data_IF_289888577810
#
_entry.id   IF_289888577810
#
_cell.length_a   1.000
_cell.length_b   1.000
_cell.length_c   1.000
_cell.angle_alpha   90.00
_cell.angle_beta   90.00
_cell.angle_gamma   90.00
#
_symmetry.space_group_name_H-M   'P 1'
#
loop_
_entity.id
_entity.type
_entity.pdbx_description
1 polymer ?
#
# COMPACT_ATOMS: atom_id res chain seq x y z
N UNK A 1 -1.51 46.63 3.84
CA UNK A 1 -0.73 45.36 4.68
C UNK A 1 -0.09 44.63 3.53
N UNK A 2 -0.51 44.04 2.42
CA UNK A 2 0.00 43.42 1.90
C UNK A 2 1.32 44.23 0.80
N UNK A 3 1.44 45.39 0.26
CA UNK A 3 2.69 45.79 -0.33
C UNK A 3 3.50 45.95 0.89
N UNK A 4 3.75 46.49 1.97
CA UNK A 4 4.60 46.37 2.83
C UNK A 4 5.16 45.30 3.09
N UNK A 5 4.63 43.75 3.03
CA UNK A 5 5.27 42.76 3.47
C UNK A 5 5.92 42.67 2.11
N UNK A 6 5.53 43.01 0.69
CA UNK A 6 6.13 42.92 -0.18
C UNK A 6 7.42 44.15 -0.26
N UNK A 7 7.47 44.80 0.41
CA UNK A 7 8.18 45.55 0.66
C UNK A 7 9.95 45.29 0.94
N UNK A 8 9.22 45.16 2.12
CA UNK A 8 10.40 44.27 3.38
C UNK A 8 10.61 43.02 2.70
N UNK A 9 10.02 42.33 2.04
CA UNK A 9 10.46 40.84 1.69
C UNK A 9 12.00 41.47 0.26
N UNK A 10 11.54 42.09 -0.14
CA UNK A 10 12.60 42.68 -1.34
C UNK A 10 13.23 43.49 -1.06
N UNK A 11 13.61 44.23 0.36
CA UNK A 11 14.55 44.79 0.97
C UNK A 11 15.43 43.72 1.80
N UNK A 12 14.92 42.82 2.18
CA UNK A 12 15.68 41.71 2.91
C UNK A 12 16.25 40.81 1.89
N UNK A 13 15.91 40.79 0.41
CA UNK A 13 16.43 40.32 -0.70
C UNK A 13 17.90 40.91 -1.04
N UNK A 14 17.72 42.36 -1.07
CA UNK A 14 18.56 42.89 -1.56
C UNK A 14 19.93 43.47 -1.00
N UNK A 15 19.53 43.33 0.97
CA UNK A 15 20.70 43.73 1.80
C UNK A 15 21.46 42.18 1.78
N UNK A 16 21.22 41.34 1.41
CA UNK A 16 21.83 40.02 2.32
C UNK A 16 21.79 38.91 0.60
N UNK A 17 23.03 38.33 0.24
CA UNK A 17 23.38 37.50 -0.49
C UNK A 17 23.05 36.06 -0.13
N UNK A 18 21.67 34.98 -0.55
CA UNK A 18 22.24 33.97 -0.25
C UNK A 18 21.31 33.62 0.71
N UNK A 19 22.00 32.70 1.50
CA UNK A 19 21.78 31.77 2.68
C UNK A 19 20.70 32.65 3.77
N UNK A 20 20.97 34.18 4.15
CA UNK A 20 20.39 34.11 5.32
C UNK A 20 19.10 35.15 5.78
N UNK A 21 18.58 34.75 4.17
CA UNK A 21 17.08 35.31 3.92
C UNK A 21 16.19 34.59 3.88
N UNK A 22 16.30 33.27 3.49
CA UNK A 22 15.43 32.20 3.19
C UNK A 22 15.67 31.99 4.73
N UNK A 23 16.12 32.38 5.39
CA UNK A 23 16.32 31.51 7.19
C UNK A 23 14.76 32.11 8.00
N UNK A 24 14.48 33.73 7.53
CA UNK A 24 13.83 34.57 8.39
C UNK A 24 12.19 34.08 7.17
N UNK A 25 12.23 33.37 6.38
CA UNK A 25 10.79 33.13 5.97
C UNK A 25 10.47 32.24 6.15
N UNK A 26 11.37 30.42 6.60
CA UNK A 26 10.52 29.62 7.04
C UNK A 26 10.12 29.68 8.03
N UNK A 27 10.04 30.01 8.75
CA UNK A 27 9.64 30.11 10.44
C UNK A 27 7.65 30.67 10.25
N UNK A 28 7.92 31.59 9.36
CA UNK A 28 6.66 32.15 9.22
C UNK A 28 5.60 31.09 7.64
N UNK A 29 6.61 30.29 7.38
CA UNK A 29 6.25 29.30 6.43
C UNK A 29 5.32 28.17 7.16
N UNK A 30 6.47 27.73 8.50
CA UNK A 30 5.83 26.84 9.66
C UNK A 30 5.19 26.95 10.05
N UNK A 31 4.71 27.98 10.51
CA UNK A 31 3.65 28.84 11.21
C UNK A 31 2.12 29.20 10.68
N UNK A 32 2.33 29.22 9.67
CA UNK A 32 1.07 29.11 8.38
C UNK A 32 0.69 27.82 7.99
N UNK A 33 1.78 26.86 7.95
CA UNK A 33 1.46 25.87 7.16
C UNK A 33 1.47 26.19 5.54
N UNK A 34 2.49 24.76 4.70
CA UNK A 34 2.87 24.86 3.45
C UNK A 34 1.18 25.51 2.57
N UNK A 35 -0.07 24.85 3.15
CA UNK A 35 -1.24 24.56 2.44
C UNK A 35 -1.74 26.16 1.79
N UNK A 36 -1.11 26.99 3.14
CA UNK A 36 -1.94 28.69 4.09
C UNK A 36 -1.17 29.81 2.98
N UNK A 37 0.23 28.97 2.61
CA UNK A 37 1.13 30.03 1.86
C UNK A 37 1.01 30.34 0.31
N UNK A 38 0.91 31.63 0.36
CA UNK A 38 1.02 31.93 -1.50
C UNK A 38 3.01 32.06 -1.50
N UNK A 39 3.43 31.49 -2.11
CA UNK A 39 4.68 31.78 -3.06
C UNK A 39 4.82 31.79 -4.40
N UNK A 40 3.63 32.20 -5.04
CA UNK A 40 3.81 32.92 -6.50
C UNK A 40 4.67 33.92 -7.00
N UNK A 41 4.66 34.81 -5.41
CA UNK A 41 5.90 35.83 -5.95
C UNK A 41 6.96 35.98 -6.08
N UNK A 42 7.66 33.97 -5.84
CA UNK A 42 8.57 34.20 -6.12
C UNK A 42 8.61 33.22 -7.32
N UNK A 43 9.98 33.25 -8.12
CA UNK A 43 10.22 32.48 -8.88
C UNK A 43 10.57 30.91 -8.48
N UNK A 44 10.57 30.16 -9.38
CA UNK A 44 10.87 28.61 -9.24
C UNK A 44 12.01 28.35 -8.47
N UNK A 45 12.80 29.17 -8.37
CA UNK A 45 14.24 28.54 -7.82
C UNK A 45 14.05 28.75 -5.99
N UNK A 46 13.70 30.03 -6.52
CA UNK A 46 13.39 30.70 -4.55
C UNK A 46 12.31 30.07 -4.30
N UNK A 47 11.16 29.74 -5.03
CA UNK A 47 10.14 28.73 -4.80
C UNK A 47 10.33 27.32 -3.85
N UNK A 48 11.25 26.91 -4.72
CA UNK A 48 11.67 25.74 -5.01
C UNK A 48 12.67 25.91 -3.51
N UNK A 49 13.40 26.87 -3.14
CA UNK A 49 14.58 26.67 -2.02
C UNK A 49 14.02 26.52 -0.49
N UNK A 50 12.94 27.83 -0.73
CA UNK A 50 11.94 27.66 0.80
C UNK A 50 11.15 26.67 0.72
N UNK A 51 10.64 25.86 -0.71
CA UNK A 51 9.56 24.41 0.07
C UNK A 51 10.86 23.73 0.57
N UNK A 52 12.38 23.44 -0.14
CA UNK A 52 12.75 22.71 0.83
C UNK A 52 13.62 23.18 1.88
N UNK A 53 14.01 24.13 2.67
CA UNK A 53 14.06 24.66 3.51
C UNK A 53 13.41 24.45 4.98
N UNK A 54 11.94 24.56 4.56
CA UNK A 54 10.76 24.04 5.04
C UNK A 54 10.62 22.66 5.34
N UNK A 55 10.77 21.88 4.49
CA UNK A 55 11.16 20.53 4.40
C UNK A 55 12.09 20.38 5.17
N UNK A 56 13.16 20.45 5.33
CA UNK A 56 14.09 20.10 6.39
C UNK A 56 13.78 20.61 7.94
N UNK A 57 13.31 21.59 8.01
CA UNK A 57 13.09 22.62 9.47
C UNK A 57 11.90 21.34 9.98
N UNK A 58 10.57 20.60 9.29
CA UNK A 58 9.81 19.87 9.43
C UNK A 58 10.07 18.45 9.76
N UNK A 59 11.36 18.24 9.07
CA UNK A 59 11.96 16.83 9.32
C UNK A 59 12.52 16.83 10.76
N UNK A 60 13.06 18.25 11.26
CA UNK A 60 14.05 18.20 12.52
C UNK A 60 12.91 17.86 13.44
N UNK A 61 11.58 18.68 13.59
CA UNK A 61 10.61 18.74 14.10
C UNK A 61 10.17 17.60 14.35
N UNK A 62 10.06 16.49 13.42
CA UNK A 62 9.29 15.25 13.30
C UNK A 62 8.30 15.14 12.50
N UNK A 63 7.80 16.02 12.21
CA UNK A 63 6.28 16.51 11.13
C UNK A 63 6.96 16.16 9.85
N UNK A 64 7.16 14.67 9.61
CA UNK A 64 7.07 13.64 8.49
C UNK A 64 6.20 14.02 7.08
N UNK A 65 4.95 14.24 7.49
CA UNK A 65 3.94 14.54 6.86
C UNK A 65 4.05 15.96 5.95
N UNK A 66 4.28 16.73 6.72
CA UNK A 66 4.40 18.16 5.90
C UNK A 66 5.78 18.18 5.54
N UNK A 67 6.82 17.75 6.25
CA UNK A 67 8.43 17.38 5.32
C UNK A 67 8.13 16.91 3.90
N UNK A 68 7.37 15.48 3.63
CA UNK A 68 7.24 14.98 2.84
C UNK A 68 6.41 15.43 1.56
N UNK A 69 4.86 16.60 2.49
CA UNK A 69 4.40 17.44 0.97
C UNK A 69 5.53 18.62 0.41
N UNK A 70 6.56 18.93 1.45
CA UNK A 70 7.48 19.91 0.71
C UNK A 70 8.25 19.36 -0.49
N UNK A 71 8.55 18.43 -0.13
CA UNK A 71 9.25 17.90 -1.20
C UNK A 71 8.97 17.43 -2.11
N UNK A 72 7.98 16.68 -2.26
CA UNK A 72 6.96 16.59 -3.28
C UNK A 72 6.71 17.91 -4.32
N UNK A 73 6.07 18.94 -3.63
CA UNK A 73 6.11 20.22 -4.60
C UNK A 73 7.49 20.53 -5.43
N UNK A 74 8.64 20.58 -4.53
CA UNK A 74 10.12 20.30 -5.21
C UNK A 74 10.59 19.19 -6.09
N UNK A 75 9.90 18.49 -6.04
CA UNK A 75 10.25 16.89 -6.72
C UNK A 75 11.78 16.63 -6.12
N UNK A 76 12.07 16.37 -4.77
CA UNK A 76 13.16 16.46 -4.14
C UNK A 76 13.11 14.88 -3.78
N UNK A 77 13.92 14.07 -4.59
CA UNK A 77 13.88 12.78 -4.62
C UNK A 77 14.59 12.19 -3.70
N UNK A 78 16.07 12.87 -3.22
CA UNK A 78 16.75 12.48 -2.17
C UNK A 78 16.02 12.39 -1.28
N UNK A 79 15.34 14.11 -0.41
CA UNK A 79 14.92 14.15 0.34
C UNK A 79 13.55 13.62 0.63
N UNK A 80 13.32 12.79 0.09
CA UNK A 80 11.93 11.70 -0.37
C UNK A 80 12.67 10.68 0.77
N UNK A 81 13.68 10.26 -0.31
CA UNK A 81 14.66 8.98 0.13
C UNK A 81 14.86 8.88 1.50
N UNK A 82 15.21 10.08 1.81
CA UNK A 82 16.23 9.87 3.54
C UNK A 82 14.61 10.05 4.21
N UNK A 83 13.56 10.78 4.24
CA UNK A 83 12.47 10.46 4.77
C UNK A 83 11.81 9.10 4.93
N UNK A 84 11.76 8.03 3.68
CA UNK A 84 11.70 6.76 3.64
C UNK A 84 13.22 5.70 4.37
N UNK A 85 14.12 6.55 4.73
CA UNK A 85 14.97 5.64 5.18
C UNK A 85 15.25 5.94 6.59
N UNK A 86 14.59 6.77 7.23
CA UNK A 86 13.69 7.25 8.42
C UNK A 86 12.56 6.35 8.95
N UNK A 87 11.42 5.85 8.39
CA UNK A 87 10.53 4.97 8.57
C UNK A 87 11.10 3.62 8.82
N UNK A 88 11.81 3.16 7.53
CA UNK A 88 12.33 2.07 7.33
C UNK A 88 13.68 1.34 8.62
N UNK A 89 14.43 2.76 9.31
CA UNK A 89 14.58 2.18 10.17
C UNK A 89 14.58 2.03 11.75
N UNK A 90 13.01 2.75 12.13
CA UNK A 90 12.25 2.48 12.75
C UNK A 90 11.22 1.36 12.62
N UNK A 91 11.11 0.47 11.74
CA UNK A 91 10.01 -0.25 11.48
C UNK A 91 9.12 0.04 10.80
N UNK A 92 8.86 0.86 10.60
CA UNK A 92 7.60 1.32 9.97
C UNK A 92 7.51 1.50 8.84
N UNK A 93 7.38 0.37 8.12
CA UNK A 93 7.75 -0.18 6.40
C UNK A 93 6.37 0.50 6.07
N UNK A 94 5.28 0.55 5.98
CA UNK A 94 3.87 0.87 5.54
C UNK A 94 4.25 2.52 5.11
N UNK A 95 4.99 2.98 6.13
CA UNK A 95 5.07 4.47 5.67
C UNK A 95 6.57 4.81 4.77
N UNK A 96 7.38 3.80 4.85
CA UNK A 96 8.74 3.43 4.22
C UNK A 96 7.94 3.23 2.62
N UNK A 97 7.51 2.57 2.37
CA UNK A 97 7.31 2.05 1.11
C UNK A 97 6.44 2.94 0.48
N UNK A 98 5.27 3.85 1.31
CA UNK A 98 4.66 4.95 0.69
C UNK A 98 5.36 6.15 0.57
N UNK A 99 6.29 6.20 1.22
CA UNK A 99 7.39 7.12 0.59
C UNK A 99 8.27 7.52 -0.50
N UNK A 100 8.79 6.33 -0.34
CA UNK A 100 9.59 4.90 -1.78
C UNK A 100 8.73 5.40 -2.93
N UNK A 101 7.73 5.01 -2.84
CA UNK A 101 6.50 5.00 -4.04
C UNK A 101 6.53 6.22 -4.46
N UNK A 102 6.72 6.92 -3.59
CA UNK A 102 6.02 8.79 -4.29
C UNK A 102 8.01 9.18 -4.97
N UNK A 103 8.47 8.80 -4.22
CA UNK A 103 10.17 9.39 -4.93
C UNK A 103 10.33 8.22 -6.62
N UNK A 104 9.84 6.81 -6.08
CA UNK A 104 9.68 6.21 -7.67
C UNK A 104 9.02 7.31 -8.81
N UNK A 105 7.98 7.44 -8.55
CA UNK A 105 7.02 7.78 -9.03
C UNK A 105 7.58 9.23 -10.18
N UNK A 106 8.85 9.83 -9.48
CA UNK A 106 9.31 10.79 -9.99
C UNK A 106 11.06 10.02 -10.44
N UNK A 107 11.19 9.65 -10.12
CA UNK A 107 12.79 8.69 -10.13
C UNK A 107 12.89 7.22 -11.74
N UNK A 108 11.76 6.65 -11.33
CA UNK A 108 11.87 5.39 -11.75
C UNK A 108 12.65 4.45 -11.77
N UNK A 109 13.37 4.89 -10.19
CA UNK A 109 14.70 3.98 -9.65
C UNK A 109 13.95 3.27 -8.09
N UNK A 110 13.77 1.65 -9.13
CA UNK A 110 13.21 0.79 -7.81
C UNK A 110 14.00 0.65 -6.98
N UNK A 111 15.16 0.53 -6.57
CA UNK A 111 16.24 0.45 -5.92
C UNK A 111 16.00 0.52 -4.30
N UNK A 112 15.08 1.21 -3.80
CA UNK A 112 14.85 1.69 -2.29
C UNK A 112 13.34 0.94 -1.80
N UNK A 113 12.46 0.57 -2.88
CA UNK A 113 11.10 0.20 -2.67
C UNK A 113 11.85 -1.64 -2.74
N UNK A 114 12.51 -2.07 -3.54
CA UNK A 114 12.93 -3.53 -3.40
C UNK A 114 14.00 -3.98 -2.33
N UNK A 115 15.01 -2.58 -1.78
CA UNK A 115 15.83 -2.87 -0.08
C UNK A 115 14.80 -2.92 0.79
N UNK A 116 14.29 -2.29 0.52
CA UNK A 116 12.41 -2.09 1.97
C UNK A 116 11.86 -3.07 1.71
N UNK A 117 11.63 -3.88 0.73
CA UNK A 117 10.55 -5.34 0.54
C UNK A 117 11.40 -6.04 1.14
N UNK A 118 12.64 -6.42 0.96
CA UNK A 118 13.87 -7.31 1.55
C UNK A 118 14.03 -7.53 3.11
N UNK A 119 14.16 -6.10 2.77
CA UNK A 119 14.10 -5.73 5.13
C UNK A 119 12.80 -6.41 5.75
N UNK A 120 11.38 -6.30 4.99
CA UNK A 120 10.67 -6.42 5.46
C UNK A 120 10.23 -7.83 5.28
N UNK A 121 10.68 -8.88 4.28
CA UNK A 121 11.11 -10.26 4.78
C UNK A 121 11.45 -10.76 5.89
N UNK A 122 12.89 -9.43 6.02
CA UNK A 122 13.58 -10.28 6.88
C UNK A 122 12.94 -9.83 8.51
N UNK A 123 12.26 -9.43 8.68
CA UNK A 123 11.23 -8.29 9.47
C UNK A 123 9.88 -9.11 9.64
N UNK A 124 9.82 -10.12 9.04
CA UNK A 124 8.31 -10.85 8.88
C UNK A 124 7.46 -9.96 8.68
N UNK A 125 7.63 -9.24 7.78
CA UNK A 125 6.47 -8.02 7.69
C UNK A 125 6.05 -8.29 5.33
N UNK A 126 5.54 -9.68 5.97
CA UNK A 126 5.09 -9.90 4.33
C UNK A 126 4.26 -9.18 3.52
N UNK A 127 3.19 -8.50 4.46
CA UNK A 127 2.10 -7.64 3.23
C UNK A 127 3.13 -6.40 2.88
N UNK A 128 3.74 -5.90 3.62
CA UNK A 128 4.40 -4.58 3.05
C UNK A 128 5.54 -4.89 2.43
N UNK A 129 6.36 -6.14 2.16
CA UNK A 129 7.14 -6.90 1.34
C UNK A 129 5.78 -6.83 -0.41
N UNK A 130 4.89 -7.66 -0.05
CA UNK A 130 4.23 -7.83 -1.39
C UNK A 130 4.30 -6.38 -2.47
N UNK A 131 3.59 -5.14 -1.13
CA UNK A 131 3.12 -3.80 -1.44
C UNK A 131 4.49 -3.08 -2.21
N UNK A 132 5.64 -3.32 -1.57
CA UNK A 132 6.63 -2.51 -2.50
C UNK A 132 7.16 -3.20 -3.48
N UNK A 133 7.29 -4.91 -3.60
CA UNK A 133 7.42 -5.33 -4.86
C UNK A 133 6.56 -5.16 -5.69
N UNK A 134 5.79 -5.26 -6.02
CA UNK A 134 4.20 -5.13 -6.73
C UNK A 134 4.68 -3.46 -6.98
N UNK A 135 4.61 -2.80 -6.30
CA UNK A 135 5.26 -1.38 -6.79
C UNK A 135 6.42 -1.13 -7.83
N UNK A 136 7.44 -2.02 -7.46
CA UNK A 136 8.48 -2.25 -8.13
C UNK A 136 8.44 -3.06 -9.18
N UNK A 137 7.34 -3.68 -9.67
CA UNK A 137 6.74 -4.37 -10.77
C UNK A 137 8.23 -6.11 -10.54
N UNK A 138 8.34 -5.97 -9.74
CA UNK A 138 9.45 -7.14 -9.59
C UNK A 138 8.98 -8.16 -9.60
N UNK A 139 8.79 -9.22 -10.64
CA UNK A 139 7.61 -10.14 -10.87
C UNK A 139 8.52 -11.43 -9.71
N UNK A 140 10.09 -11.72 -9.63
CA UNK A 140 11.04 -12.88 -9.46
C UNK A 140 10.92 -12.25 -8.05
N UNK A 141 11.00 -11.04 -7.64
CA UNK A 141 10.68 -11.01 -5.83
C UNK A 141 9.48 -11.34 -5.51
N UNK A 142 8.59 -11.09 -6.58
CA UNK A 142 6.61 -11.57 -5.86
C UNK A 142 6.93 -12.80 -5.66
N UNK A 143 7.58 -13.73 -7.05
CA UNK A 143 7.76 -15.70 -6.64
C UNK A 143 8.01 -15.78 -5.38
N UNK A 144 9.24 -15.48 -5.80
CA UNK A 144 10.26 -15.80 -4.05
C UNK A 144 9.30 -15.33 -2.82
N UNK A 145 9.05 -14.16 -2.33
CA UNK A 145 7.83 -13.95 -1.80
C UNK A 145 7.42 -14.99 -1.43
N UNK A 146 6.38 -15.27 -2.61
CA UNK A 146 5.32 -16.34 -2.33
C UNK A 146 5.35 -17.66 -1.93
N UNK A 147 6.68 -17.69 -2.13
CA UNK A 147 7.26 -19.07 -1.95
C UNK A 147 7.48 -19.25 -0.11
N UNK A 148 8.03 -18.36 0.29
CA UNK A 148 8.79 -17.83 1.49
C UNK A 148 7.59 -18.42 2.44
N UNK A 149 6.13 -17.02 1.68
CA UNK A 149 4.91 -17.19 1.95
C UNK A 149 4.42 -18.77 3.11
N UNK A 150 4.39 -19.32 1.54
CA UNK A 150 4.12 -20.61 2.26
C UNK A 150 5.25 -21.70 2.73
N UNK A 151 5.92 -21.42 3.24
CA UNK A 151 7.06 -21.90 4.13
C UNK A 151 6.83 -21.52 5.35
N UNK A 152 6.26 -20.27 5.52
CA UNK A 152 6.01 -19.70 6.56
C UNK A 152 4.85 -19.62 7.17
N UNK A 153 3.13 -20.45 6.79
CA UNK A 153 2.38 -20.61 6.72
C UNK A 153 1.50 -19.45 7.25
N UNK A 154 2.24 -18.39 5.94
CA UNK A 154 1.12 -16.89 5.64
C UNK A 154 0.14 -17.01 4.19
N UNK A 155 -0.92 -18.07 4.41
CA UNK A 155 -1.61 -18.35 3.35
C UNK A 155 -2.27 -17.15 2.74
N UNK A 156 -2.35 -16.25 3.29
CA UNK A 156 -3.45 -14.72 3.00
C UNK A 156 -2.60 -13.96 2.20
N UNK A 157 -1.26 -13.67 2.54
CA UNK A 157 -0.16 -12.79 1.86
C UNK A 157 -0.02 -14.03 0.47
N UNK A 158 0.19 -15.39 0.35
CA UNK A 158 0.66 -16.24 -0.40
C UNK A 158 -0.21 -16.12 -1.26
N UNK A 159 -1.76 -16.21 -1.10
CA UNK A 159 -2.89 -15.90 -2.19
C UNK A 159 -2.83 -14.12 -2.74
N UNK A 160 -2.51 -13.62 -2.09
CA UNK A 160 -2.76 -12.08 -2.53
C UNK A 160 -1.02 -11.52 -3.87
N UNK A 161 0.10 -12.82 -3.29
CA UNK A 161 1.06 -12.67 -4.20
C UNK A 161 0.77 -12.92 -5.55
N UNK A 162 0.06 -14.52 -5.28
CA UNK A 162 -0.18 -15.00 -6.47
C UNK A 162 -1.74 -14.36 -7.12
N UNK A 163 -2.19 -13.81 -6.80
CA UNK A 163 -3.27 -12.75 -7.55
C UNK A 163 -2.65 -11.35 -8.08
N UNK A 164 -2.19 -11.16 -7.70
CA UNK A 164 -1.04 -9.90 -8.29
C UNK A 164 -0.25 -10.41 -9.18
N UNK A 165 0.28 -11.79 -9.17
CA UNK A 165 1.08 -12.21 -10.65
C UNK A 165 0.36 -12.89 -11.25
N UNK A 166 -1.29 -12.96 -11.16
CA UNK A 166 -1.76 -13.29 -12.60
C UNK A 166 -2.07 -14.95 -12.30
N UNK A 167 -1.26 -16.04 -11.22
CA UNK A 167 -0.81 -16.87 -11.33
C UNK A 167 -1.95 -17.90 -10.29
N UNK A 168 -2.52 -18.39 -12.12
CA UNK A 168 -3.90 -18.80 -11.67
C UNK A 168 -3.69 -20.64 -11.49
N UNK A 169 -2.73 -21.15 -11.79
CA UNK A 169 -2.10 -22.52 -11.39
C UNK A 169 -1.71 -22.37 -10.02
N UNK A 170 -1.23 -21.35 -9.38
CA UNK A 170 -0.48 -21.49 -8.51
C UNK A 170 -1.63 -21.43 -7.05
N UNK A 171 -2.68 -20.37 -7.61
CA UNK A 171 -3.78 -20.10 -6.94
C UNK A 171 -4.74 -21.17 -6.77
N UNK A 172 -4.19 -22.15 -7.83
CA UNK A 172 -5.27 -23.27 -7.81
C UNK A 172 -4.80 -24.56 -7.25
N UNK A 173 -3.74 -24.78 -7.16
CA UNK A 173 -3.09 -25.39 -6.44
C UNK A 173 -3.08 -25.15 -4.49
N UNK A 174 -2.93 -23.63 -4.10
CA UNK A 174 -2.91 -23.40 -3.15
C UNK A 174 -3.79 -23.71 -2.56
N UNK A 175 -5.52 -23.83 -3.27
CA UNK A 175 -6.69 -24.19 -3.05
C UNK A 175 -6.59 -25.36 -2.74
N UNK A 176 -6.61 -26.28 -3.35
CA UNK A 176 -6.69 -27.49 -3.24
C UNK A 176 -5.69 -28.33 -2.08
N UNK A 177 -4.53 -27.49 -1.76
CA UNK A 177 -3.99 -27.78 -0.05
C UNK A 177 -4.45 -27.40 0.62
N UNK A 178 -5.30 -26.01 0.69
CA UNK A 178 -5.92 -25.40 1.88
C UNK A 178 -7.10 -26.44 1.97
N UNK A 179 -7.94 -26.65 0.51
CA UNK A 179 -9.04 -27.72 0.51
C UNK A 179 -8.58 -29.34 1.58
N UNK A 180 -7.73 -29.78 1.76
CA UNK A 180 -7.04 -31.31 2.15
C UNK A 180 -6.57 -30.74 3.59
N UNK A 181 -6.39 -29.92 3.51
CA UNK A 181 -5.75 -28.95 4.70
C UNK A 181 -7.70 -28.74 5.99
N UNK A 182 -8.41 -28.86 5.32
CA UNK A 182 -9.75 -28.40 5.81
C UNK A 182 -9.63 -26.84 6.31
N UNK A 183 -8.98 -25.88 5.52
CA UNK A 183 -9.20 -24.60 5.33
C UNK A 183 -9.97 -24.20 4.44
N UNK A 184 -11.13 -24.09 4.83
CA UNK A 184 -11.98 -24.06 3.38
C UNK A 184 -12.42 -22.48 3.49
N UNK A 185 -11.56 -21.40 4.09
CA UNK A 185 -11.99 -20.35 3.82
C UNK A 185 -10.97 -19.78 2.80
N UNK A 186 -9.36 -20.38 2.88
CA UNK A 186 -8.47 -19.57 2.15
C UNK A 186 -8.59 -20.48 1.07
N UNK A 187 -9.02 -21.81 1.09
CA UNK A 187 -9.68 -22.26 -0.17
C UNK A 187 -10.13 -21.98 -1.31
N UNK A 188 -11.93 -21.50 -0.75
CA UNK A 188 -12.58 -20.46 -1.15
C UNK A 188 -12.29 -19.27 -1.80
N UNK A 189 -11.46 -18.64 -0.93
CA UNK A 189 -10.68 -17.15 -1.98
C UNK A 189 -9.68 -17.60 -2.62
N UNK A 190 -8.74 -18.77 -2.62
CA UNK A 190 -8.07 -18.64 -3.75
C UNK A 190 -8.78 -19.04 -5.03
N UNK A 191 -9.78 -20.21 -5.21
CA UNK A 191 -10.59 -20.36 -6.36
C UNK A 191 -11.52 -19.42 -6.96
N UNK A 192 -11.75 -18.42 -5.86
CA UNK A 192 -12.45 -16.73 -6.42
C UNK A 192 -11.41 -16.44 -7.21
N UNK A 193 -10.02 -16.32 -6.71
CA UNK A 193 -9.43 -14.93 -7.11
C UNK A 193 -9.02 -16.19 -8.84
N UNK A 194 -8.67 -16.63 -8.81
CA UNK A 194 -8.58 -18.28 -9.62
C UNK A 194 -9.27 -17.90 -10.94
N UNK A 195 -10.77 -17.13 -10.60
CA UNK A 195 -12.05 -17.42 -11.10
C UNK A 195 -12.47 -19.13 -11.41
N UNK A 196 -11.90 -19.81 -10.69
CA UNK A 196 -12.30 -21.21 -10.91
C UNK A 196 -13.46 -21.86 -10.38
N UNK A 197 -14.52 -21.63 -11.59
CA UNK A 197 -16.19 -22.06 -11.19
C UNK A 197 -16.26 -24.02 -11.00
N UNK A 198 -14.88 -24.80 -11.73
CA UNK A 198 -15.40 -26.26 -11.11
C UNK A 198 -15.05 -26.68 -9.65
N UNK A 199 -14.17 -25.80 -9.48
CA UNK A 199 -13.57 -26.08 -7.96
C UNK A 199 -14.43 -25.31 -6.87
N UNK A 200 -14.50 -24.16 -7.52
CA UNK A 200 -15.85 -23.68 -6.22
C UNK A 200 -17.05 -24.64 -6.18
N UNK A 201 -17.71 -24.93 -7.25
CA UNK A 201 -18.27 -25.68 -6.88
C UNK A 201 -18.25 -27.20 -6.15
N UNK A 202 -16.89 -28.10 -6.82
CA UNK A 202 -16.43 -28.88 -5.82
C UNK A 202 -16.37 -28.33 -4.15
N UNK A 203 -15.83 -27.25 -4.03
CA UNK A 203 -15.73 -26.94 -2.48
C UNK A 203 -17.55 -26.66 -1.58
N UNK A 204 -18.17 -26.44 -2.63
CA UNK A 204 -19.69 -26.17 -2.59
C UNK A 204 -20.06 -27.60 -2.36
N UNK A 205 -19.93 -29.10 -2.87
CA UNK A 205 -20.31 -30.04 -2.26
C UNK A 205 -19.81 -30.46 -1.13
N UNK A 206 -18.20 -29.91 -0.47
CA UNK A 206 -17.77 -30.22 0.25
C UNK A 206 -18.29 -29.68 1.54
N UNK A 207 -18.83 -28.07 1.70
CA UNK A 207 -19.47 -27.85 2.64
C UNK A 207 -21.01 -28.49 2.72
N UNK A 208 -21.74 -28.68 1.64
CA UNK A 208 -22.93 -28.97 1.53
C UNK A 208 -22.84 -30.05 2.82
N UNK A 209 -22.16 -31.60 2.56
CA UNK A 209 -21.56 -32.79 3.07
C UNK A 209 -21.64 -32.33 4.47
N UNK A 210 -20.66 -31.66 4.68
CA UNK A 210 -20.66 -30.74 6.02
C UNK A 210 -21.52 -30.40 6.73
N UNK A 211 -23.17 -30.58 5.95
CA UNK A 211 -24.08 -29.43 6.42
C UNK A 211 -24.14 -27.89 6.75
N UNK A 212 -22.52 -27.29 6.28
CA UNK A 212 -22.79 -26.19 6.38
C UNK A 212 -23.70 -25.27 5.20
N UNK A 213 -24.93 -25.72 5.03
CA UNK A 213 -25.72 -25.03 4.00
C UNK A 213 -25.53 -23.80 3.66
N UNK A 214 -25.52 -22.51 4.43
CA UNK A 214 -25.17 -21.37 4.09
C UNK A 214 -23.76 -20.60 3.32
N UNK A 215 -23.12 -21.78 3.66
CA UNK A 215 -21.75 -21.15 3.24
C UNK A 215 -21.58 -21.49 1.60
N UNK A 216 -21.81 -23.27 2.00
CA UNK A 216 -22.65 -24.13 0.35
C UNK A 216 -23.22 -23.41 -0.92
N UNK A 217 -24.53 -22.69 0.05
CA UNK A 217 -24.68 -21.73 -0.84
C UNK A 217 -24.09 -20.40 -1.59
N UNK A 218 -23.60 -19.58 -0.54
CA UNK A 218 -22.84 -19.08 -0.91
C UNK A 218 -21.40 -19.35 -1.81
N UNK A 219 -21.02 -20.10 -1.87
CA UNK A 219 -19.59 -20.78 -2.57
C UNK A 219 -20.45 -21.47 -4.24
N UNK A 220 -21.83 -21.93 -4.35
CA UNK A 220 -22.50 -22.03 -5.25
C UNK A 220 -22.86 -20.79 -6.32
N UNK A 221 -23.14 -19.52 -5.68
CA UNK A 221 -23.79 -18.50 -5.95
C UNK A 221 -22.12 -17.93 -7.04
N UNK A 222 -21.04 -18.03 -6.07
CA UNK A 222 -20.39 -17.52 -6.55
C UNK A 222 -19.44 -18.94 -7.72
N UNK A 223 -19.61 -19.57 -8.07
CA UNK A 223 -19.66 -20.84 -9.07
C UNK A 223 -20.49 -20.77 -9.91
N UNK A 224 -21.39 -19.43 -10.15
CA UNK A 224 -22.84 -19.57 -10.57
C UNK A 224 -23.34 -21.26 -11.24
N UNK A 225 -23.51 -21.48 -10.18
CA UNK A 225 -24.10 -22.97 -10.23
C UNK A 225 -25.70 -22.63 -9.79
N UNK A 226 -26.37 -22.77 -11.01
CA UNK A 226 -27.99 -22.04 -10.21
C UNK A 226 -28.31 -23.26 -10.08
N UNK A 227 -28.18 -24.13 -10.60
CA UNK A 227 -28.77 -25.78 -10.11
C UNK A 227 -28.95 -26.32 -8.94
N UNK A 228 -27.44 -26.10 -8.16
CA UNK A 228 -27.31 -26.54 -6.79
C UNK A 228 -27.86 -24.89 -5.84
N UNK A 229 -27.85 -23.86 -6.35
CA UNK A 229 -28.50 -22.90 -5.55
C UNK A 229 -29.87 -22.97 -5.38
N UNK A 230 -30.78 -23.23 -6.95
CA UNK A 230 -32.03 -23.81 -6.38
C UNK A 230 -32.38 -24.82 -5.71
N UNK A 231 -31.42 -25.56 -5.94
CA UNK A 231 -31.56 -27.46 -4.92
C UNK A 231 -31.58 -26.88 -3.67
N UNK A 232 -30.74 -25.92 -3.26
CA UNK A 232 -30.41 -25.27 -1.64
C UNK A 232 -31.69 -24.76 -1.34
N UNK A 233 -32.14 -23.89 -2.59
CA UNK A 233 -33.22 -22.60 -1.98
C UNK A 233 -34.66 -23.42 -1.55
N UNK A 234 -34.96 -24.46 -2.09
CA UNK A 234 -35.83 -25.21 -2.48
C UNK A 234 -36.43 -26.02 -1.23
N UNK A 235 -34.94 -27.00 -0.55
CA UNK A 235 -35.31 -28.04 0.10
C UNK A 235 -35.13 -27.34 1.36
N UNK A 236 -34.55 -26.27 1.60
CA UNK A 236 -33.79 -25.83 3.24
C UNK A 236 -34.36 -24.38 3.54
N UNK A 237 -35.12 -24.40 5.10
CA UNK A 237 -35.46 -23.03 5.41
C UNK A 237 -34.43 -22.12 5.20
N UNK A 238 -35.07 -20.94 5.41
CA UNK A 238 -34.46 -19.81 5.51
C UNK A 238 -33.35 -19.79 7.21
N UNK A 239 -33.62 -20.01 8.36
CA UNK A 239 -33.23 -20.71 9.60
C UNK A 239 -32.47 -21.15 9.39
N UNK A 240 -32.44 -22.37 8.66
CA UNK A 240 -31.36 -23.69 8.07
C UNK A 240 -30.37 -22.96 7.55
N UNK A 241 -30.51 -21.91 7.12
CA UNK A 241 -29.54 -21.35 5.91
C UNK A 241 -28.73 -20.09 6.89
N UNK A 242 -29.63 -19.27 7.71
CA UNK A 242 -29.56 -17.92 8.31
C UNK A 242 -28.04 -18.33 9.50
N UNK A 243 -28.01 -19.51 9.89
CA UNK A 243 -27.07 -19.78 11.58
C UNK A 243 -26.00 -19.52 11.21
N UNK A 244 -25.49 -18.96 9.91
CA UNK A 244 -24.12 -18.76 9.39
C UNK A 244 -23.73 -17.29 9.14
N UNK A 245 -24.83 -16.66 9.22
CA UNK A 245 -24.04 -15.08 8.83
C UNK A 245 -23.94 -14.07 9.96
N UNK A 246 -23.67 -14.53 10.66
CA UNK A 246 -23.74 -13.61 11.91
C UNK A 246 -21.67 -13.41 11.98
#
# INVERSE_FOLDING_TARGET
>A
MVENIKSNITNIMKENQGESSLSKIVPSIIKKGIDNVNLDMFDDTTRNNLLNAAGDEYVKRGDFVQAVKSFLLTKNIEKLNEIGDIYSSRGQFNQAVEVYSLSYNFSQDKNKLIHCGEKCILEGHYSDALRAFSIAKDETRLINLGEICLEKEKIDVAIEVFAVLNNTEKLIKLGDKCLNENRLGYAARAYEIANNKDKLSSLGDVLLKSGLLGSALRIYELANNEMMVKFIRENFSEDQLGKFYA
#
